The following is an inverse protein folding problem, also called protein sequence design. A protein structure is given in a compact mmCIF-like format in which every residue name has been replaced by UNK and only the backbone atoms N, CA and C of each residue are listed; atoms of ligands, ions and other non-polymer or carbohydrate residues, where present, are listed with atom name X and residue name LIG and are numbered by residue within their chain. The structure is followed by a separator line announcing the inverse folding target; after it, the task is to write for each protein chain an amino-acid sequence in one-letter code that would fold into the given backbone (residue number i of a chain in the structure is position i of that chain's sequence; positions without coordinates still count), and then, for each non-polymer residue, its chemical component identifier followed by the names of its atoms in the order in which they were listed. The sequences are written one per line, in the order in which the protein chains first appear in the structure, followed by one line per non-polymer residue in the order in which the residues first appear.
data_IF_823528582690
#
_entry.id   IF_823528582690
#
_cell.length_a   1.000
_cell.length_b   1.000
_cell.length_c   1.000
_cell.angle_alpha   90.00
_cell.angle_beta   90.00
_cell.angle_gamma   90.00
#
_symmetry.space_group_name_H-M   'P 1'
#
loop_
_entity.id
_entity.type
_entity.pdbx_description
1 polymer ?
#
# COMPACT_ATOMS: atom_id res chain seq x y z
N UNK A 1 42.62 7.63 -57.30
CA UNK A 1 42.29 8.28 -56.48
C UNK A 1 41.23 9.12 -56.41
N UNK A 2 40.10 8.54 -55.52
CA UNK A 2 39.92 9.17 -53.65
C UNK A 2 38.72 8.20 -53.38
N UNK A 3 38.09 7.01 -53.04
CA UNK A 3 36.97 6.53 -52.20
C UNK A 3 36.80 7.22 -51.45
N UNK A 4 35.14 7.67 -51.30
CA UNK A 4 34.71 8.82 -50.43
C UNK A 4 34.20 7.77 -49.16
N UNK A 5 34.53 7.60 -48.55
CA UNK A 5 33.95 6.89 -47.10
C UNK A 5 32.60 7.78 -46.57
N UNK A 6 31.72 7.26 -47.14
CA UNK A 6 30.56 8.12 -45.88
C UNK A 6 30.26 7.59 -44.32
N UNK A 7 30.46 7.91 -43.44
CA UNK A 7 30.96 7.47 -41.26
C UNK A 7 29.57 7.74 -41.76
N UNK A 8 28.43 7.07 -41.45
CA UNK A 8 27.24 7.49 -40.80
C UNK A 8 27.21 7.31 -39.47
N UNK A 9 27.50 8.68 -38.84
CA UNK A 9 27.43 8.87 -37.54
C UNK A 9 25.85 9.00 -36.72
N UNK A 10 25.45 7.26 -36.20
CA UNK A 10 24.28 6.96 -35.70
C UNK A 10 24.19 7.31 -34.34
N UNK A 11 23.70 8.84 -33.93
CA UNK A 11 23.69 9.63 -32.80
C UNK A 11 22.28 8.79 -32.54
N UNK A 12 22.62 7.87 -31.45
CA UNK A 12 21.39 7.24 -30.21
C UNK A 12 21.42 8.01 -29.06
N UNK A 13 20.09 8.74 -29.61
CA UNK A 13 19.61 9.66 -28.59
C UNK A 13 19.10 8.77 -27.48
N UNK A 14 19.43 8.40 -26.21
CA UNK A 14 19.55 8.33 -25.34
C UNK A 14 18.14 9.17 -24.92
N UNK A 15 16.64 8.72 -24.51
CA UNK A 15 15.87 9.05 -23.98
C UNK A 15 16.11 8.90 -22.67
N UNK A 16 16.94 10.16 -21.81
CA UNK A 16 16.88 10.21 -20.14
C UNK A 16 15.25 10.12 -19.99
N UNK A 17 14.71 8.93 -19.37
CA UNK A 17 13.59 9.13 -19.18
C UNK A 17 13.84 10.06 -17.60
N UNK A 18 12.35 11.13 -17.29
CA UNK A 18 13.09 11.93 -16.10
C UNK A 18 13.12 10.73 -14.85
N UNK A 19 14.29 11.38 -14.39
CA UNK A 19 14.42 10.41 -12.93
C UNK A 19 13.56 11.02 -11.68
N UNK A 20 13.46 12.48 -11.63
CA UNK A 20 12.80 13.11 -10.87
C UNK A 20 11.44 12.49 -10.48
N UNK A 21 10.78 11.81 -11.12
CA UNK A 21 9.14 11.21 -10.88
C UNK A 21 9.32 9.90 -10.20
N UNK A 22 10.28 9.24 -10.35
CA UNK A 22 10.88 8.51 -9.40
C UNK A 22 11.11 8.53 -7.78
N UNK A 23 12.12 9.75 -7.95
CA UNK A 23 12.50 10.24 -6.59
C UNK A 23 10.91 10.72 -5.58
N UNK A 24 9.76 11.53 -6.09
CA UNK A 24 8.59 11.78 -5.66
C UNK A 24 8.12 10.74 -5.28
N UNK A 25 7.71 9.90 -5.69
CA UNK A 25 7.46 8.76 -5.44
C UNK A 25 7.86 7.61 -4.64
N UNK A 26 9.05 7.52 -4.57
CA UNK A 26 9.93 7.02 -3.32
C UNK A 26 10.17 7.55 -2.40
N UNK A 27 9.75 9.26 -2.16
CA UNK A 27 9.81 10.29 -0.46
C UNK A 27 8.45 9.79 -0.05
N UNK A 28 7.45 9.80 -0.84
CA UNK A 28 5.60 10.08 -0.39
C UNK A 28 4.90 8.66 -0.33
N UNK A 29 5.62 7.24 -1.07
CA UNK A 29 5.18 5.83 -0.70
C UNK A 29 5.25 5.08 0.57
N UNK A 30 4.58 4.53 0.71
CA UNK A 30 4.77 3.60 2.56
C UNK A 30 4.83 4.06 3.77
N UNK A 31 4.23 5.53 3.37
CA UNK A 31 3.93 6.26 4.76
C UNK A 31 2.25 6.36 4.99
N UNK A 32 2.45 6.81 6.23
CA UNK A 32 0.85 7.03 6.92
C UNK A 32 0.80 8.40 6.79
N UNK A 33 -0.19 9.20 5.66
CA UNK A 33 0.34 10.68 5.98
C UNK A 33 -1.54 11.13 6.48
N UNK A 34 -1.22 12.09 7.84
CA UNK A 34 -2.37 11.89 8.63
C UNK A 34 -2.83 13.71 8.20
N UNK A 35 -4.54 13.39 7.59
CA UNK A 35 -5.07 14.81 7.16
C UNK A 35 -5.15 15.97 8.18
N UNK A 36 -4.05 17.35 8.58
CA UNK A 36 -4.31 17.73 9.51
C UNK A 36 -4.86 19.20 9.50
N UNK A 37 -4.90 19.40 8.00
CA UNK A 37 -5.24 20.95 7.51
C UNK A 37 -6.06 20.73 6.21
N UNK A 38 -7.29 21.43 6.10
CA UNK A 38 -7.75 22.27 5.01
C UNK A 38 -7.78 23.89 4.87
N UNK A 39 -7.44 23.91 3.86
CA UNK A 39 -7.53 25.50 2.85
C UNK A 39 -8.41 25.26 1.88
N UNK A 40 -9.51 25.92 1.67
CA UNK A 40 -10.53 26.14 0.89
C UNK A 40 -10.68 27.85 -0.19
N UNK A 41 -10.35 27.65 -1.15
CA UNK A 41 -10.51 28.30 -2.10
C UNK A 41 -11.54 29.56 -2.27
N UNK A 42 -12.79 28.85 -2.40
CA UNK A 42 -14.08 29.53 -2.85
C UNK A 42 -14.96 28.32 -1.93
N UNK A 43 -15.77 29.30 -1.05
CA UNK A 43 -15.29 30.61 -0.43
C UNK A 43 -14.05 30.40 0.45
N UNK A 44 -13.04 31.20 0.76
CA UNK A 44 -12.04 31.10 1.15
C UNK A 44 -11.85 30.97 2.71
N UNK A 45 -11.48 29.46 3.20
CA UNK A 45 -11.12 29.53 4.46
C UNK A 45 -10.23 28.47 4.61
N UNK A 46 -9.90 28.36 6.08
CA UNK A 46 -9.16 27.25 7.38
C UNK A 46 -9.37 26.78 7.77
N UNK A 47 -9.26 25.37 8.06
CA UNK A 47 -9.57 24.65 9.14
C UNK A 47 -8.38 23.89 9.31
N UNK A 48 -7.98 23.05 10.80
CA UNK A 48 -7.64 21.95 11.37
C UNK A 48 -8.56 21.18 11.57
N UNK A 49 -8.26 19.75 11.00
CA UNK A 49 -8.55 18.31 11.23
C UNK A 49 -8.36 18.04 12.82
N UNK A 50 -9.41 17.70 13.14
CA UNK A 50 -9.59 17.24 14.67
C UNK A 50 -9.34 15.59 14.56
N UNK A 51 -7.99 14.87 15.67
CA UNK A 51 -7.54 13.46 15.58
C UNK A 51 -6.90 12.71 14.26
N UNK A 52 -6.20 13.84 13.30
CA UNK A 52 -5.39 13.99 12.04
C UNK A 52 -5.27 12.17 11.89
N UNK A 53 -4.59 11.48 13.03
CA UNK A 53 -4.41 10.07 13.29
C UNK A 53 -5.84 9.12 12.45
N UNK A 54 -7.04 9.58 12.42
CA UNK A 54 -8.35 9.23 11.97
C UNK A 54 -8.67 9.24 10.45
N UNK A 55 -7.46 10.34 10.15
CA UNK A 55 -7.92 10.38 8.11
C UNK A 55 -7.07 9.94 7.65
N UNK A 56 -6.13 8.97 7.47
CA UNK A 56 -4.90 8.28 6.87
C UNK A 56 -4.79 7.77 5.79
N UNK A 57 -4.20 8.60 4.60
CA UNK A 57 -3.67 8.18 3.60
C UNK A 57 -2.48 7.47 3.35
N UNK A 58 -2.48 6.26 2.98
CA UNK A 58 -1.32 5.69 2.56
C UNK A 58 -0.99 5.14 1.19
N UNK A 59 -0.44 6.20 0.12
CA UNK A 59 0.38 4.99 -1.09
C UNK A 59 1.01 4.67 -0.80
N UNK A 60 0.60 3.08 -2.27
CA UNK A 60 1.60 2.32 -2.00
C UNK A 60 2.38 1.84 -3.16
N UNK A 61 3.28 1.33 -3.29
CA UNK A 61 4.03 1.22 -4.67
C UNK A 61 3.44 0.89 -5.58
N UNK A 62 2.48 -0.04 -5.56
CA UNK A 62 1.64 -0.90 -6.63
C UNK A 62 0.38 -0.21 -7.14
N UNK A 63 0.91 1.20 -6.81
CA UNK A 63 -0.77 2.17 -7.44
C UNK A 63 -1.86 2.02 -6.79
N UNK A 64 -1.78 1.38 -5.83
CA UNK A 64 -2.82 0.87 -4.21
C UNK A 64 -2.87 2.47 -3.27
N UNK A 65 -4.05 2.66 -2.75
CA UNK A 65 -3.42 3.63 -1.46
C UNK A 65 -5.01 3.13 -0.54
N UNK A 66 -4.37 3.08 0.35
CA UNK A 66 -5.26 2.29 1.42
C UNK A 66 -5.70 3.45 2.35
N UNK A 67 -6.83 3.94 2.76
CA UNK A 67 -7.22 5.37 3.31
C UNK A 67 -8.05 5.08 4.73
N UNK A 68 -8.06 5.07 5.65
CA UNK A 68 -8.71 5.55 6.88
C UNK A 68 -9.47 6.80 6.78
N UNK A 69 -10.68 6.65 6.84
CA UNK A 69 -11.61 7.92 6.91
C UNK A 69 -12.47 7.92 8.10
N UNK A 70 -12.19 7.91 9.21
CA UNK A 70 -12.30 8.44 10.37
C UNK A 70 -12.20 6.92 10.26
N UNK A 71 -13.74 5.98 11.21
CA UNK A 71 -13.90 4.62 10.99
C UNK A 71 -13.87 3.59 9.91
N UNK A 72 -13.74 3.89 8.49
CA UNK A 72 -14.22 3.84 7.27
C UNK A 72 -12.67 3.51 6.74
N UNK A 73 -12.73 2.07 6.49
CA UNK A 73 -11.28 1.67 5.57
C UNK A 73 -12.04 1.92 3.89
N UNK A 74 -10.90 2.17 3.77
CA UNK A 74 -11.13 2.20 1.67
C UNK A 74 -9.95 2.05 1.13
N UNK A 75 -10.30 1.39 -0.25
CA UNK A 75 -9.10 0.97 -1.09
C UNK A 75 -9.72 1.53 -2.02
N UNK A 76 -8.81 2.51 -2.93
CA UNK A 76 -8.58 2.93 -3.97
C UNK A 76 -7.31 2.18 -5.15
N UNK A 77 -7.16 2.68 -6.07
CA UNK A 77 -6.20 3.04 -7.05
C UNK A 77 -5.96 4.32 -7.26
N UNK A 78 -4.37 4.84 -7.90
CA UNK A 78 -3.93 6.40 -8.44
C UNK A 78 -3.00 5.90 -9.66
N UNK A 79 -2.64 6.92 -10.02
CA UNK A 79 -1.61 7.39 -11.02
C UNK A 79 -0.70 8.77 -10.37
N UNK A 80 0.78 8.75 -10.09
CA UNK A 80 1.51 9.95 -9.83
C UNK A 80 2.19 9.83 -11.35
N UNK A 81 2.33 10.91 -11.69
CA UNK A 81 2.73 11.25 -12.92
C UNK A 81 3.84 12.44 -12.38
N UNK A 82 5.08 12.29 -11.94
CA UNK A 82 6.00 13.40 -11.14
C UNK A 82 4.92 13.65 -10.17
N UNK A 83 4.97 14.71 -9.68
CA UNK A 83 3.92 15.10 -8.78
C UNK A 83 2.36 15.64 -8.79
N UNK A 84 2.14 14.71 -10.24
CA UNK A 84 0.36 15.06 -10.31
C UNK A 84 -0.09 13.95 -9.99
N UNK A 85 -1.32 13.74 -8.91
CA UNK A 85 -1.50 12.65 -8.00
C UNK A 85 -2.87 12.53 -8.59
N UNK A 86 -3.43 11.73 -8.95
CA UNK A 86 -4.66 11.26 -9.56
C UNK A 86 -5.41 10.41 -8.81
N UNK A 87 -6.69 10.04 -8.71
CA UNK A 87 -6.96 8.72 -7.54
C UNK A 87 -8.16 8.27 -9.20
N UNK A 88 -8.27 6.97 -9.36
CA UNK A 88 -8.82 6.46 -10.64
C UNK A 88 -9.81 5.31 -9.99
N UNK A 89 -9.90 4.31 -9.67
CA UNK A 89 -11.00 3.08 -9.72
C UNK A 89 -11.14 3.00 -7.66
N UNK A 90 -12.45 3.30 -7.47
CA UNK A 90 -12.80 3.47 -6.45
C UNK A 90 -12.68 1.26 -5.88
N UNK A 91 -12.03 0.96 -4.98
CA UNK A 91 -12.20 -0.34 -4.58
C UNK A 91 -12.79 -0.40 -3.41
N UNK A 92 -12.76 -1.77 -2.74
CA UNK A 92 -13.55 -2.12 -1.33
C UNK A 92 -13.63 -0.71 -0.60
N UNK A 93 -14.49 -0.46 0.16
CA UNK A 93 -15.05 0.24 1.27
C UNK A 93 -15.84 -0.30 2.68
N UNK A 94 -15.70 0.19 3.86
CA UNK A 94 -16.99 0.01 4.66
C UNK A 94 -17.56 0.85 4.48
N UNK A 95 -18.41 1.05 5.19
CA UNK A 95 -19.56 2.43 5.37
C UNK A 95 -20.74 2.38 6.02
N UNK A 96 -19.68 2.12 7.26
CA UNK A 96 -19.95 2.78 8.98
C UNK A 96 -20.65 3.99 8.91
N UNK A 97 -21.52 4.23 10.12
CA UNK A 97 -21.39 5.73 10.66
C UNK A 97 -20.28 6.24 11.52
N UNK A 98 -19.76 7.05 11.01
CA UNK A 98 -18.29 6.94 12.29
C UNK A 98 -19.13 8.30 13.23
N UNK A 99 -20.16 8.71 13.64
CA UNK A 99 -20.77 9.96 14.12
C UNK A 99 -20.84 11.35 13.40
N UNK A 100 -21.35 12.21 13.84
CA UNK A 100 -22.40 13.55 13.34
C UNK A 100 -20.80 14.68 12.92
N UNK A 101 -20.33 14.65 14.05
CA UNK A 101 -18.98 14.89 13.66
C UNK A 101 -17.60 14.54 12.87
N UNK A 102 -17.63 12.97 12.15
CA UNK A 102 -17.13 12.77 11.47
C UNK A 102 -16.71 13.40 10.12
N UNK A 103 -15.53 13.91 9.68
CA UNK A 103 -15.08 14.17 8.32
C UNK A 103 -14.56 13.36 7.39
N UNK A 104 -14.98 11.80 7.46
CA UNK A 104 -15.11 10.94 6.77
C UNK A 104 -15.31 11.23 4.64
N UNK A 105 -16.59 11.59 4.83
CA UNK A 105 -17.00 12.15 3.60
C UNK A 105 -16.27 13.03 3.04
N UNK A 106 -15.84 14.40 3.77
CA UNK A 106 -15.51 15.25 3.05
C UNK A 106 -13.80 15.00 2.61
N UNK A 107 -13.32 14.50 3.24
CA UNK A 107 -12.33 13.42 3.45
C UNK A 107 -12.00 13.03 1.96
N UNK A 108 -12.72 12.29 1.67
CA UNK A 108 -12.80 11.53 0.48
C UNK A 108 -13.40 12.32 -0.49
N UNK A 109 -13.88 13.08 -0.43
CA UNK A 109 -14.49 14.05 -1.88
C UNK A 109 -13.41 15.23 -1.55
N UNK A 110 -12.63 15.56 -0.92
CA UNK A 110 -11.14 16.19 -1.14
C UNK A 110 -10.49 15.56 -1.81
N UNK A 111 -10.05 15.02 -1.70
CA UNK A 111 -9.29 13.35 -2.03
C UNK A 111 -9.55 13.20 -3.83
N UNK A 112 -10.84 12.96 -3.74
CA UNK A 112 -11.13 13.03 -5.31
C UNK A 112 -11.19 13.79 -6.40
N UNK A 113 -10.41 15.01 -5.83
CA UNK A 113 -9.85 16.03 -6.69
C UNK A 113 -8.92 16.02 -7.39
N UNK A 114 -7.81 15.08 -6.06
CA UNK A 114 -6.48 15.03 -6.97
C UNK A 114 -5.54 16.25 -7.15
N UNK A 115 -4.98 16.32 -7.11
CA UNK A 115 -3.78 17.03 -7.55
C UNK A 115 -2.48 17.21 -7.91
N UNK A 116 -1.85 18.36 -7.03
CA UNK A 116 -0.21 18.48 -7.19
C UNK A 116 0.76 17.81 -5.53
N UNK A 117 1.24 16.97 -5.54
CA UNK A 117 1.98 16.81 -3.96
C UNK A 117 2.75 17.30 -4.18
N UNK A 118 3.71 17.74 -2.67
CA UNK A 118 4.80 18.40 -2.34
C UNK A 118 5.34 18.67 -0.89
N UNK A 119 6.37 17.91 -0.95
CA UNK A 119 6.97 18.10 0.85
C UNK A 119 7.18 19.48 0.81
N UNK A 120 6.73 19.82 2.22
CA UNK A 120 6.91 20.87 3.17
C UNK A 120 7.24 20.51 4.36
N UNK A 121 8.49 20.94 4.87
CA UNK A 121 8.76 20.73 6.16
C UNK A 121 8.26 19.52 7.02
N UNK A 122 8.73 18.47 5.99
CA UNK A 122 8.14 16.77 6.65
C UNK A 122 6.52 16.46 6.20
N UNK A 123 5.90 17.59 5.72
CA UNK A 123 4.59 17.17 5.64
C UNK A 123 3.84 17.14 4.47
N UNK A 124 3.38 16.14 3.91
CA UNK A 124 2.85 16.11 2.34
C UNK A 124 1.95 17.16 2.47
N UNK A 125 1.74 17.82 1.58
CA UNK A 125 0.74 19.29 1.21
C UNK A 125 0.27 18.45 -0.53
N UNK A 126 -0.70 18.17 -0.45
CA UNK A 126 -2.12 18.01 -1.39
C UNK A 126 -2.95 19.29 -2.33
N UNK A 127 -2.12 20.56 -3.07
CA UNK A 127 -2.78 21.23 -3.69
C UNK A 127 -4.04 20.71 -4.83
N UNK A 128 -5.20 20.79 -4.57
CA UNK A 128 -5.90 20.74 -5.19
C UNK A 128 -6.71 20.96 -6.44
N UNK A 129 -6.88 19.96 -7.26
CA UNK A 129 -7.04 20.30 -8.60
C UNK A 129 -8.99 21.31 -8.43
N UNK A 130 -8.90 22.04 -9.59
CA UNK A 130 -10.66 22.58 -9.67
C UNK A 130 -10.03 23.91 -8.50
N UNK A 131 -9.42 24.68 -8.23
CA UNK A 131 -9.31 25.14 -7.01
C UNK A 131 -9.72 25.06 -5.94
N UNK A 132 -10.45 23.87 -5.62
CA UNK A 132 -10.27 23.33 -4.33
C UNK A 132 -9.97 23.91 -3.27
N UNK A 133 -9.03 24.23 -3.17
CA UNK A 133 -8.21 24.45 -1.90
C UNK A 133 -6.74 23.36 -1.93
N UNK A 134 -6.03 23.46 -0.75
CA UNK A 134 -4.99 22.13 -0.01
C UNK A 134 -5.31 21.44 1.11
N UNK A 135 -4.38 20.39 0.75
CA UNK A 135 -4.98 19.39 2.09
C UNK A 135 -3.49 19.26 2.41
N UNK A 136 -3.35 19.46 3.34
CA UNK A 136 -2.23 18.88 4.34
C UNK A 136 -1.64 17.97 5.24
N UNK A 137 -0.87 16.96 5.56
CA UNK A 137 -0.80 15.79 6.00
C UNK A 137 0.29 15.79 6.62
N UNK A 138 0.20 15.28 8.21
CA UNK A 138 1.29 15.58 8.53
C UNK A 138 2.12 13.80 8.88
N UNK A 139 3.12 13.58 8.76
CA UNK A 139 4.10 12.28 8.58
C UNK A 139 3.53 11.45 9.81
N UNK A 140 2.61 10.56 9.60
CA UNK A 140 2.33 9.35 10.87
C UNK A 140 3.37 8.37 11.20
N UNK A 141 4.44 8.39 10.23
CA UNK A 141 5.54 7.28 10.16
C UNK A 141 5.27 6.17 9.13
N UNK A 142 6.13 5.20 9.11
CA UNK A 142 6.33 4.00 7.82
C UNK A 142 4.77 3.63 8.41
N UNK A 143 4.50 3.24 6.88
CA UNK A 143 2.81 2.28 7.26
C UNK A 143 3.32 1.20 7.96
N UNK A 144 2.68 0.38 8.41
CA UNK A 144 3.02 -1.31 8.48
C UNK A 144 2.83 -2.08 6.81
N UNK A 145 3.81 -2.60 6.44
CA UNK A 145 4.26 -3.77 5.36
C UNK A 145 2.89 -3.96 5.18
N UNK A 146 2.34 -4.69 4.26
CA UNK A 146 0.86 -4.91 3.92
C UNK A 146 1.52 -6.66 4.53
N UNK A 147 0.92 -6.56 5.29
CA UNK A 147 0.21 -8.55 5.79
C UNK A 147 -0.30 -8.87 5.19
N UNK A 148 0.80 -9.87 4.65
CA UNK A 148 0.44 -11.08 3.33
C UNK A 148 -0.58 -11.99 4.26
N UNK A 149 -1.38 -12.22 4.09
CA UNK A 149 -2.53 -13.24 5.02
C UNK A 149 -1.35 -14.46 5.50
N UNK A 150 -1.08 -14.71 6.35
CA UNK A 150 -0.25 -16.04 7.20
C UNK A 150 -0.91 -17.07 6.75
N UNK A 151 -1.03 -17.49 4.86
CA UNK A 151 -0.63 -19.20 4.68
C UNK A 151 -0.43 -19.35 5.14
N UNK A 152 -0.63 -20.42 6.52
CA UNK A 152 0.60 -20.48 7.72
C UNK A 152 0.06 -20.29 9.05
N UNK A 153 -1.62 -20.88 9.30
CA UNK A 153 -2.01 -21.80 10.31
C UNK A 153 -1.29 -22.87 10.60
N UNK A 154 -0.31 -22.63 11.17
CA UNK A 154 0.85 -24.11 11.37
C UNK A 154 -0.62 -25.09 12.26
N UNK A 155 -0.63 -26.17 11.53
CA UNK A 155 -1.16 -27.30 11.75
C UNK A 155 -0.66 -27.79 13.35
N UNK A 156 -0.62 -27.27 14.58
CA UNK A 156 -0.55 -27.66 15.39
C UNK A 156 -1.01 -29.12 15.58
N UNK A 157 -0.16 -29.93 15.09
CA UNK A 157 -0.21 -31.47 15.01
C UNK A 157 -0.14 -31.75 16.79
N UNK A 158 -1.09 -31.63 17.22
CA UNK A 158 -1.61 -32.27 18.24
C UNK A 158 -0.38 -33.69 18.92
N UNK A 159 0.27 -33.26 20.30
CA UNK A 159 1.45 -34.51 20.30
C UNK A 159 0.86 -35.66 20.45
N UNK A 160 -0.43 -35.74 20.72
CA UNK A 160 -0.85 -37.14 20.70
C UNK A 160 -0.87 -38.19 19.55
N UNK A 161 -0.31 -37.52 18.71
CA UNK A 161 -0.97 -38.29 16.74
C UNK A 161 0.55 -39.66 17.18
N UNK A 162 1.54 -39.41 17.81
CA UNK A 162 2.92 -40.09 17.79
C UNK A 162 2.50 -41.78 18.18
N UNK A 163 1.40 -41.69 19.01
CA UNK A 163 1.62 -43.40 19.74
C UNK A 163 0.62 -44.43 19.15
N UNK A 164 0.78 -44.21 18.00
CA UNK A 164 0.16 -45.55 17.32
C UNK A 164 0.57 -46.52 16.43
N UNK A 165 2.16 -46.58 16.77
CA UNK A 165 3.02 -47.65 15.79
C UNK A 165 3.99 -48.59 16.42
N UNK A 166 3.29 -48.59 17.91
CA UNK A 166 4.53 -49.52 19.07
C UNK A 166 3.41 -50.49 19.60
N UNK A 167 3.48 -51.49 19.15
CA UNK A 167 2.75 -52.64 19.83
C UNK A 167 2.28 -53.97 18.85
N UNK A 168 3.59 -55.02 18.91
CA UNK A 168 3.49 -56.37 19.17
C UNK A 168 4.22 -57.28 17.62
N UNK A 169 5.33 -57.60 19.01
CA UNK A 169 6.36 -58.14 18.42
C UNK A 169 6.92 -58.74 19.65
N UNK A 170 6.54 -59.90 20.41
CA UNK A 170 7.44 -60.69 20.90
C UNK A 170 6.81 -62.51 20.79
N UNK A 171 7.83 -62.90 20.26
CA UNK A 171 8.75 -64.14 20.90
C UNK A 171 8.15 -65.56 21.39
N UNK A 172 8.27 -66.31 20.14
CA UNK A 172 8.27 -67.63 20.14
C UNK A 172 9.46 -68.33 18.87
N UNK A 173 10.42 -68.57 20.48
CA UNK A 173 11.30 -69.42 20.29
C UNK A 173 10.85 -70.88 19.60
N UNK A 174 11.93 -71.07 18.59
CA UNK A 174 11.21 -72.93 17.89
C UNK A 174 11.24 -73.88 18.86
N UNK A 175 11.00 -75.20 18.04
CA UNK A 175 11.70 -76.26 18.53
C UNK A 175 10.75 -77.68 17.44
N UNK A 176 12.14 -77.76 16.72
CA UNK A 176 12.23 -79.56 16.03
C UNK A 176 11.21 -79.97 15.06
N UNK A 177 11.70 -80.31 14.33
CA UNK A 177 11.18 -81.32 13.17
C UNK A 177 10.60 -82.74 14.01
N UNK A 178 9.21 -83.03 13.26
CA UNK A 178 9.75 -84.45 12.89
C UNK A 178 8.28 -84.76 11.53
N UNK A 179 8.70 -85.02 10.81
CA UNK A 179 8.30 -86.15 9.80
C UNK A 179 7.26 -87.79 9.83
N UNK A 180 6.12 -87.50 9.48
CA UNK A 180 5.80 -88.81 9.44
C UNK A 180 4.45 -88.99 8.31
N UNK A 181 4.87 -89.78 7.16
CA UNK A 181 4.06 -89.85 6.26
C UNK A 181 2.86 -89.64 5.13
#
# INVERSE_FOLDING_TARGET
MRKLLFTIVLAISLLAVPAAWAQTADEITGIQWQWAQLTETEPASQSVVPNPENYVMVLNADGTVNLKADCNMVSWTYTLDGANLVFNTLGPSTLAFCGDESLDTMFMEKLGKGGTVSLEDGRLVLDLNENAGQMVFDNGGPAAPPTTPETGGALAVAPWALTALAGLAALGTGVALRRKR
#
